data_IF_417638158824
#
_entry.id   IF_417638158824
#
_cell.length_a   1.000
_cell.length_b   1.000
_cell.length_c   1.000
_cell.angle_alpha   90.00
_cell.angle_beta   90.00
_cell.angle_gamma   90.00
#
_symmetry.space_group_name_H-M   'P 1'
#
loop_
_entity.id
_entity.type
_entity.pdbx_description
1 polymer ?
#
# COMPACT_ATOMS: atom_id res chain seq x y z
N UNK A 1 -0.86 -42.59 -7.04
CA UNK A 1 -2.50 -41.82 -7.61
C UNK A 1 -2.44 -42.47 -9.32
N UNK A 2 -2.10 -43.53 -9.61
CA UNK A 2 -2.61 -44.05 -11.02
C UNK A 2 -3.95 -44.34 -10.83
N UNK A 3 -4.58 -44.51 -10.13
CA UNK A 3 -6.47 -44.59 -9.77
C UNK A 3 -7.28 -43.86 -10.05
N UNK A 4 -7.15 -42.23 -10.06
CA UNK A 4 -7.29 -41.15 -10.31
C UNK A 4 -7.43 -40.26 -11.22
N UNK A 5 -7.69 -40.25 -12.62
CA UNK A 5 -7.33 -39.81 -13.54
C UNK A 5 -8.24 -38.56 -13.81
N UNK A 6 -9.30 -38.55 -13.23
CA UNK A 6 -10.07 -36.98 -13.22
C UNK A 6 -9.73 -36.20 -12.22
N UNK A 7 -8.94 -34.74 -13.00
CA UNK A 7 -8.48 -33.11 -11.88
C UNK A 7 -9.83 -33.20 -11.05
N UNK A 8 -11.07 -32.78 -12.01
CA UNK A 8 -11.71 -32.45 -10.77
C UNK A 8 -12.01 -33.84 -9.46
N UNK A 9 -12.03 -35.18 -9.54
CA UNK A 9 -12.30 -35.90 -8.63
C UNK A 9 -10.94 -36.04 -7.54
N UNK A 10 -9.90 -35.44 -8.03
CA UNK A 10 -8.55 -35.05 -7.12
C UNK A 10 -8.71 -33.94 -6.61
N UNK A 11 -9.11 -32.83 -6.97
CA UNK A 11 -9.64 -31.31 -6.42
C UNK A 11 -10.80 -31.85 -5.60
N UNK A 12 -11.55 -32.67 -5.45
CA UNK A 12 -12.73 -33.01 -5.12
C UNK A 12 -11.88 -32.94 -3.54
N UNK A 13 -11.26 -34.23 -3.64
CA UNK A 13 -9.92 -35.11 -2.36
C UNK A 13 -9.42 -33.73 -1.53
N UNK A 14 -8.73 -32.77 -2.15
CA UNK A 14 -7.99 -31.59 -1.43
C UNK A 14 -8.67 -30.68 -0.90
N UNK A 15 -10.02 -30.32 -1.37
CA UNK A 15 -11.23 -29.88 -0.74
C UNK A 15 -11.76 -30.42 0.80
N UNK A 16 -11.38 -32.02 0.49
CA UNK A 16 -11.86 -32.54 1.60
C UNK A 16 -11.24 -32.19 2.71
N UNK A 17 -9.69 -32.14 1.91
CA UNK A 17 -8.31 -32.03 3.25
C UNK A 17 -8.99 -30.31 3.99
N UNK A 18 -9.36 -29.58 3.51
CA UNK A 18 -9.61 -28.29 3.72
C UNK A 18 -10.78 -28.37 4.72
N UNK A 19 -11.73 -29.32 4.79
CA UNK A 19 -12.94 -29.11 5.58
C UNK A 19 -12.26 -30.15 6.95
N UNK A 20 -11.59 -31.14 6.72
CA UNK A 20 -10.69 -31.49 7.39
C UNK A 20 -9.91 -31.12 8.29
N UNK A 21 -8.92 -30.16 8.01
CA UNK A 21 -8.52 -28.90 8.42
C UNK A 21 -9.07 -28.19 9.61
N UNK A 22 -10.30 -27.43 8.90
CA UNK A 22 -11.41 -26.77 10.15
C UNK A 22 -12.08 -27.50 10.68
N UNK A 23 -12.06 -28.92 10.86
CA UNK A 23 -12.48 -29.62 11.86
C UNK A 23 -11.02 -30.25 12.66
N UNK A 24 -10.21 -29.77 12.87
CA UNK A 24 -8.92 -29.94 13.77
C UNK A 24 -8.21 -31.36 13.16
N UNK A 25 -8.45 -31.70 12.39
CA UNK A 25 -7.91 -33.24 11.79
C UNK A 25 -6.70 -32.67 11.14
N UNK A 26 -5.17 -32.33 11.43
CA UNK A 26 -4.65 -31.48 10.86
C UNK A 26 -3.76 -32.56 10.15
N UNK A 27 -3.51 -33.79 11.18
CA UNK A 27 -2.59 -34.85 10.39
C UNK A 27 -3.50 -35.87 9.00
N UNK A 28 -4.28 -35.89 9.05
CA UNK A 28 -5.52 -36.93 8.05
C UNK A 28 -5.92 -35.47 7.02
N UNK A 29 -5.42 -34.36 7.17
CA UNK A 29 -5.54 -33.21 6.35
C UNK A 29 -4.48 -33.38 5.36
N UNK A 30 -3.05 -32.89 6.34
CA UNK A 30 -1.75 -33.05 5.54
C UNK A 30 -1.54 -34.85 5.14
N UNK A 31 -1.76 -35.78 5.19
CA UNK A 31 -2.14 -37.12 4.83
C UNK A 31 -2.55 -37.04 2.96
N UNK A 32 -3.33 -35.96 3.12
CA UNK A 32 -4.58 -36.14 1.56
C UNK A 32 -3.27 -34.93 0.65
N UNK A 33 -2.43 -33.91 1.49
CA UNK A 33 -1.59 -33.12 1.20
C UNK A 33 -0.17 -33.82 0.60
N UNK A 34 0.06 -34.87 1.22
CA UNK A 34 1.34 -35.39 0.94
C UNK A 34 1.35 -36.33 -0.42
N UNK A 35 0.14 -36.85 -0.71
CA UNK A 35 -0.37 -37.78 -2.15
C UNK A 35 -0.25 -36.53 -3.23
N UNK A 36 -1.00 -35.35 -3.06
CA UNK A 36 -1.77 -34.24 -4.14
C UNK A 36 -0.63 -33.39 -4.68
N UNK A 37 0.81 -32.74 -3.38
CA UNK A 37 1.23 -31.79 -3.80
C UNK A 37 2.06 -31.99 -4.89
N UNK A 38 2.33 -33.65 -5.77
CA UNK A 38 2.97 -33.85 -6.79
C UNK A 38 2.02 -33.80 -7.90
N UNK A 39 0.76 -33.42 -7.71
CA UNK A 39 -0.23 -33.54 -8.94
C UNK A 39 0.23 -32.74 -9.89
N UNK A 40 -0.11 -33.00 -10.84
CA UNK A 40 0.15 -32.49 -12.79
C UNK A 40 -0.89 -31.48 -12.53
N UNK A 41 -1.66 -31.39 -11.85
CA UNK A 41 -2.63 -30.46 -12.10
C UNK A 41 -2.23 -29.27 -11.18
N UNK A 42 -2.18 -27.58 -11.45
CA UNK A 42 -2.36 -27.53 -12.64
C UNK A 42 -1.10 -27.85 -13.87
N UNK A 43 -1.50 -27.90 -14.96
CA UNK A 43 -0.73 -27.69 -16.28
C UNK A 43 -0.13 -27.01 -16.42
N UNK A 44 1.31 -26.91 -17.19
CA UNK A 44 2.16 -26.45 -17.90
C UNK A 44 1.04 -25.66 -19.11
N UNK A 45 1.13 -25.00 -19.60
CA UNK A 45 0.94 -24.81 -21.25
C UNK A 45 1.13 -25.31 -21.97
N UNK A 46 0.38 -26.15 -23.02
CA UNK A 46 0.29 -27.28 -23.70
C UNK A 46 0.38 -28.61 -23.25
N UNK A 47 -0.05 -28.64 -22.01
CA UNK A 47 0.18 -30.44 -21.09
C UNK A 47 -0.79 -30.58 -20.43
N UNK A 48 -1.96 -29.69 -20.54
CA UNK A 48 -3.49 -29.78 -20.20
C UNK A 48 -4.13 -31.16 -21.57
N UNK A 49 -4.53 -32.25 -21.08
CA UNK A 49 -5.27 -33.16 -21.75
C UNK A 49 -6.29 -32.83 -22.38
N UNK A 50 -7.05 -32.32 -21.02
CA UNK A 50 -8.72 -31.29 -21.24
C UNK A 50 -8.63 -30.34 -21.71
N UNK A 51 -7.91 -29.54 -21.75
CA UNK A 51 -7.59 -27.94 -22.32
C UNK A 51 -6.23 -27.82 -23.15
N UNK A 52 -6.19 -28.50 -24.33
CA UNK A 52 -5.42 -28.22 -25.85
C UNK A 52 -4.56 -26.76 -26.10
N UNK A 53 -5.93 -25.55 -25.84
CA UNK A 53 -6.07 -24.35 -26.60
C UNK A 53 -5.52 -23.63 -25.28
N UNK A 54 -4.71 -23.89 -23.95
CA UNK A 54 -4.98 -23.36 -23.24
C UNK A 54 -5.73 -22.44 -22.47
N UNK A 55 -7.02 -22.62 -22.71
CA UNK A 55 -7.94 -21.56 -22.71
C UNK A 55 -8.11 -20.84 -21.00
N UNK A 56 -8.02 -21.72 -19.91
CA UNK A 56 -8.15 -22.18 -18.66
C UNK A 56 -7.14 -22.22 -18.13
N UNK A 57 -5.67 -22.19 -18.66
CA UNK A 57 -4.30 -22.13 -17.95
C UNK A 57 -4.04 -21.03 -16.99
N UNK A 58 -4.42 -21.54 -16.20
CA UNK A 58 -4.05 -19.97 -14.84
C UNK A 58 -2.12 -19.48 -15.03
N UNK A 59 -1.73 -20.37 -15.53
CA UNK A 59 -0.42 -20.41 -15.77
C UNK A 59 0.39 -18.86 -16.74
N UNK A 60 -0.43 -19.66 -18.15
CA UNK A 60 -0.72 -18.83 -19.24
C UNK A 60 -1.11 -17.03 -18.76
N UNK A 61 -2.33 -17.01 -17.36
CA UNK A 61 -3.01 -16.17 -17.66
C UNK A 61 -1.74 -15.05 -16.53
N UNK A 62 -0.98 -15.90 -15.69
CA UNK A 62 0.05 -15.30 -14.80
C UNK A 62 1.44 -14.71 -16.13
N UNK A 63 1.32 -15.25 -16.89
CA UNK A 63 2.50 -14.77 -17.48
C UNK A 63 1.87 -13.58 -19.03
N UNK A 64 0.67 -13.77 -18.85
CA UNK A 64 -0.21 -12.01 -19.42
C UNK A 64 -0.16 -11.02 -18.71
N UNK A 65 0.18 -11.02 -17.13
CA UNK A 65 0.26 -10.58 -16.30
C UNK A 65 -0.96 -9.81 -15.43
N UNK A 66 -1.94 -11.00 -15.47
CA UNK A 66 -2.83 -11.07 -14.79
C UNK A 66 -3.27 -11.80 -13.10
N UNK A 67 -3.23 -11.03 -12.84
CA UNK A 67 -3.71 -11.73 -10.84
C UNK A 67 -4.47 -12.78 -10.76
N UNK A 68 -3.77 -14.00 -10.61
CA UNK A 68 -4.94 -15.30 -10.08
C UNK A 68 -6.02 -15.07 -9.17
N UNK A 69 -7.46 -15.24 -9.41
CA UNK A 69 -7.96 -14.95 -8.57
C UNK A 69 -9.40 -15.83 -8.06
N UNK A 70 -8.87 -17.14 -8.31
CA UNK A 70 -9.68 -18.31 -8.10
C UNK A 70 -8.95 -19.62 -8.04
N UNK A 71 -9.50 -20.41 -6.50
CA UNK A 71 -8.87 -21.55 -6.17
C UNK A 71 -9.80 -22.79 -6.77
N UNK A 72 -8.79 -23.13 -8.11
CA UNK A 72 -9.44 -24.28 -9.27
C UNK A 72 -8.22 -25.12 -10.02
N UNK A 73 -7.48 -25.77 -9.03
CA UNK A 73 -6.77 -26.95 -9.54
C UNK A 73 -6.06 -27.61 -7.83
N UNK A 74 -5.65 -29.01 -8.64
CA UNK A 74 -5.30 -29.83 -7.00
C UNK A 74 -4.33 -28.74 -6.26
N UNK A 75 -2.67 -28.43 -7.15
CA UNK A 75 -2.25 -28.13 -6.09
C UNK A 75 -2.23 -26.32 -5.58
N UNK A 76 -3.26 -25.90 -6.22
CA UNK A 76 -3.77 -24.59 -5.87
C UNK A 76 -4.43 -25.18 -4.39
N UNK A 77 -5.05 -26.12 -4.28
CA UNK A 77 -6.15 -26.09 -3.20
C UNK A 77 -4.97 -26.78 -2.37
N UNK A 78 -3.46 -27.15 -2.67
CA UNK A 78 -3.03 -27.80 -1.81
C UNK A 78 -2.12 -26.52 -0.65
N UNK A 79 -1.84 -25.12 -1.90
CA UNK A 79 -1.18 -24.34 -0.53
C UNK A 79 -2.57 -23.90 -0.22
N UNK A 80 -3.69 -23.73 -0.16
CA UNK A 80 -5.05 -23.44 0.42
C UNK A 80 -5.13 -24.06 2.20
N UNK A 81 -5.09 -25.61 1.95
CA UNK A 81 -5.18 -26.52 2.71
C UNK A 81 -3.83 -26.26 3.44
N UNK A 82 -2.81 -26.14 3.14
CA UNK A 82 -1.21 -26.00 3.49
C UNK A 82 -1.89 -25.01 4.98
N UNK A 83 -2.38 -23.67 4.46
CA UNK A 83 -2.32 -22.55 5.23
C UNK A 83 -3.26 -22.62 6.22
N UNK A 84 -4.28 -23.69 6.20
CA UNK A 84 -5.28 -24.24 7.24
C UNK A 84 -4.31 -24.64 8.18
N UNK A 85 -3.81 -25.45 7.66
CA UNK A 85 -2.95 -26.22 9.25
C UNK A 85 -1.65 -25.75 9.93
N UNK A 86 -1.50 -24.23 9.42
CA UNK A 86 -0.72 -22.74 10.41
C UNK A 86 -1.43 -22.87 11.06
N UNK A 87 -2.56 -23.00 12.32
CA UNK A 87 -2.57 -22.45 13.20
C UNK A 87 -2.56 -23.24 14.49
N UNK A 88 -2.79 -22.63 15.68
CA UNK A 88 -2.98 -22.81 16.96
C UNK A 88 -3.20 -24.78 16.91
N UNK A 89 -4.48 -24.97 16.82
CA UNK A 89 -4.73 -26.60 16.80
C UNK A 89 -3.60 -27.50 15.53
N UNK A 90 -3.12 -27.18 14.92
CA UNK A 90 -2.02 -27.15 13.96
C UNK A 90 -0.63 -27.59 14.51
N UNK A 91 0.12 -26.78 15.50
CA UNK A 91 1.25 -26.94 15.86
C UNK A 91 2.00 -27.90 15.62
N UNK A 92 1.63 -29.05 16.17
CA UNK A 92 2.92 -30.24 15.99
C UNK A 92 2.86 -30.64 14.50
N UNK A 93 1.89 -30.17 13.55
CA UNK A 93 2.15 -30.47 12.25
C UNK A 93 3.07 -29.16 11.79
N UNK A 94 3.35 -28.10 12.15
CA UNK A 94 3.96 -26.77 11.52
C UNK A 94 5.44 -27.17 10.98
N UNK A 95 6.20 -28.63 10.93
CA UNK A 95 7.25 -28.84 10.32
C UNK A 95 7.15 -29.05 9.13
N UNK A 96 6.49 -30.31 9.03
CA UNK A 96 5.75 -30.89 8.05
C UNK A 96 5.48 -29.79 6.91
N UNK A 97 3.84 -28.66 7.22
CA UNK A 97 3.69 -27.60 6.62
C UNK A 97 4.96 -26.78 5.59
N UNK A 98 5.89 -26.70 6.85
CA UNK A 98 7.20 -25.42 6.11
C UNK A 98 7.39 -26.32 4.87
N UNK A 99 7.68 -27.95 4.83
CA UNK A 99 8.78 -28.04 4.03
C UNK A 99 7.63 -28.40 3.20
N UNK A 100 6.85 -28.54 3.02
CA UNK A 100 5.07 -29.33 1.79
C UNK A 100 5.03 -27.13 1.50
N UNK A 101 5.22 -26.70 1.97
CA UNK A 101 4.86 -25.07 1.67
C UNK A 101 5.88 -24.52 0.78
N UNK A 102 7.24 -25.02 1.02
CA UNK A 102 9.07 -24.93 0.33
C UNK A 102 8.99 -25.87 -0.94
N UNK A 103 8.12 -26.60 -0.84
CA UNK A 103 8.14 -27.50 -1.88
C UNK A 103 7.05 -27.09 -3.27
N UNK A 104 6.17 -26.29 -2.66
CA UNK A 104 5.02 -25.46 -3.87
C UNK A 104 5.72 -24.35 -3.92
N UNK A 105 6.41 -23.38 -3.24
CA UNK A 105 6.88 -21.73 -3.35
C UNK A 105 8.02 -22.43 -4.69
N UNK A 106 8.63 -23.57 -4.58
CA UNK A 106 9.63 -24.20 -5.75
C UNK A 106 9.03 -24.69 -7.03
N UNK A 107 8.06 -24.39 -7.41
CA UNK A 107 6.89 -25.10 -8.03
C UNK A 107 7.56 -24.68 -9.87
N UNK A 108 6.95 -25.30 -10.78
CA UNK A 108 7.47 -24.37 -12.06
C UNK A 108 6.21 -23.26 -12.61
N UNK A 109 4.90 -23.78 -11.97
CA UNK A 109 3.86 -23.33 -12.35
C UNK A 109 3.92 -22.15 -11.50
N UNK A 110 3.44 -21.14 -11.84
CA UNK A 110 3.55 -19.43 -11.31
C UNK A 110 2.26 -19.56 -10.50
N UNK A 111 0.76 -20.04 -10.90
CA UNK A 111 -0.18 -20.45 -10.18
C UNK A 111 -0.11 -21.00 -9.11
N UNK A 112 0.90 -22.46 -8.64
CA UNK A 112 0.90 -23.07 -7.74
C UNK A 112 1.48 -22.53 -6.85
N UNK A 113 2.61 -21.06 -7.34
CA UNK A 113 3.75 -20.79 -6.22
C UNK A 113 2.49 -19.76 -5.87
N UNK A 114 1.59 -19.13 -6.36
CA UNK A 114 0.71 -18.36 -5.91
C UNK A 114 -0.06 -18.76 -4.81
N UNK A 115 -0.49 -19.92 -5.34
CA UNK A 115 -1.49 -20.23 -3.86
C UNK A 115 -0.30 -20.44 -2.88
N UNK A 116 0.84 -20.92 -3.09
CA UNK A 116 1.62 -21.12 -1.66
C UNK A 116 2.27 -20.37 -1.14
N UNK A 117 1.66 -19.07 -1.75
CA UNK A 117 2.14 -18.10 -0.96
C UNK A 117 1.45 -17.22 0.42
N UNK A 118 -0.21 -18.07 0.18
CA UNK A 118 -0.99 -17.79 1.14
C UNK A 118 -0.52 -18.82 2.54
N UNK A 119 0.07 -20.13 2.53
CA UNK A 119 0.57 -20.66 3.47
C UNK A 119 1.85 -19.94 3.67
N UNK A 120 2.70 -19.31 2.90
CA UNK A 120 4.10 -18.99 3.20
C UNK A 120 3.93 -17.76 4.21
N UNK A 121 2.55 -17.03 3.79
CA UNK A 121 2.55 -15.88 4.68
C UNK A 121 1.74 -16.07 5.69
N UNK A 122 0.79 -17.05 6.27
CA UNK A 122 0.65 -17.81 7.47
C UNK A 122 1.55 -17.99 8.22
N UNK A 123 2.70 -18.88 7.76
CA UNK A 123 3.65 -19.70 8.59
C UNK A 123 4.30 -18.08 8.60
N UNK A 124 4.64 -17.17 7.97
CA UNK A 124 5.85 -16.11 8.14
C UNK A 124 5.08 -14.78 9.22
N UNK A 125 3.64 -14.71 9.48
CA UNK A 125 3.01 -14.29 10.28
C UNK A 125 3.33 -15.23 11.93
N UNK A 126 3.24 -16.42 11.91
CA UNK A 126 3.19 -17.26 13.13
C UNK A 126 4.66 -17.18 13.80
N UNK A 127 5.54 -17.09 13.02
CA UNK A 127 7.09 -17.63 12.88
C UNK A 127 7.44 -17.36 13.94
N UNK A 128 7.11 -15.85 14.74
CA UNK A 128 7.61 -15.11 16.19
C UNK A 128 6.87 -14.99 17.06
N UNK A 129 5.11 -15.53 17.08
CA UNK A 129 4.43 -15.56 18.01
C UNK A 129 4.59 -16.20 19.01
N UNK A 130 3.97 -16.21 20.02
CA UNK A 130 3.75 -16.53 21.11
C UNK A 130 3.05 -17.16 21.70
N UNK A 131 2.67 -18.59 22.51
CA UNK A 131 1.47 -19.07 22.55
C UNK A 131 0.93 -18.52 23.58
N UNK A 132 -0.94 -18.53 23.85
CA UNK A 132 -1.26 -17.54 24.64
C UNK A 132 -0.90 -17.97 25.83
N UNK A 133 -1.08 -19.40 26.03
CA UNK A 133 -1.21 -20.16 27.35
C UNK A 133 0.31 -19.56 28.02
N UNK A 134 1.72 -19.66 27.55
CA UNK A 134 2.81 -19.30 27.74
C UNK A 134 3.48 -18.28 26.90
N UNK A 135 3.50 -17.01 27.03
CA UNK A 135 4.10 -15.77 26.91
C UNK A 135 5.66 -15.94 26.65
N UNK A 136 6.52 -17.01 27.19
CA UNK A 136 8.25 -17.24 26.61
C UNK A 136 8.11 -18.56 25.97
N UNK A 137 6.77 -19.10 25.37
CA UNK A 137 6.88 -20.33 24.26
C UNK A 137 6.92 -19.72 23.14
N UNK A 138 7.61 -19.64 22.09
CA UNK A 138 7.19 -19.45 20.98
C UNK A 138 6.35 -20.55 20.14
N UNK A 139 5.25 -20.03 19.18
CA UNK A 139 4.77 -20.96 18.27
C UNK A 139 5.22 -22.52 17.69
N UNK A 140 6.12 -21.70 16.78
CA UNK A 140 7.12 -23.19 16.03
C UNK A 140 7.98 -24.34 16.83
N UNK A 141 8.03 -23.84 18.05
CA UNK A 141 8.85 -25.41 19.55
C UNK A 141 8.72 -24.50 20.47
N UNK A 142 8.78 -25.70 21.49
CA UNK A 142 8.51 -25.43 22.44
C UNK A 142 10.13 -24.74 23.30
N UNK A 143 11.34 -25.33 22.49
CA UNK A 143 12.75 -24.97 22.30
C UNK A 143 12.79 -24.00 21.30
N UNK A 144 13.24 -22.91 22.47
CA UNK A 144 13.34 -21.30 21.82
C UNK A 144 14.31 -21.52 20.56
N UNK A 145 15.68 -21.78 21.05
CA UNK A 145 16.26 -21.77 19.68
C UNK A 145 15.90 -22.54 18.63
N UNK A 146 15.22 -23.73 18.61
CA UNK A 146 14.75 -24.68 17.45
C UNK A 146 13.77 -23.80 16.45
N UNK A 147 12.75 -22.91 17.94
CA UNK A 147 11.60 -22.25 16.91
C UNK A 147 12.13 -20.81 16.42
N UNK A 148 13.66 -20.68 16.70
CA UNK A 148 14.15 -19.65 15.83
C UNK A 148 14.89 -19.74 14.78
N UNK A 149 15.56 -20.97 14.56
CA UNK A 149 15.63 -21.55 13.45
C UNK A 149 14.72 -21.93 12.34
N UNK A 150 13.74 -22.18 12.91
CA UNK A 150 12.90 -22.76 11.77
C UNK A 150 12.29 -21.34 11.25
N UNK A 151 12.19 -20.06 12.36
CA UNK A 151 11.59 -18.80 11.78
C UNK A 151 12.70 -18.65 10.68
N UNK A 152 13.82 -18.51 11.21
CA UNK A 152 14.84 -18.09 10.00
C UNK A 152 14.50 -19.11 8.71
N UNK A 153 14.65 -19.99 8.59
CA UNK A 153 14.58 -21.04 7.43
C UNK A 153 13.37 -20.34 6.50
N UNK A 154 11.87 -19.90 7.48
CA UNK A 154 10.84 -19.33 6.69
C UNK A 154 11.40 -18.15 6.08
N UNK A 155 12.38 -17.37 6.86
CA UNK A 155 12.64 -16.20 6.29
C UNK A 155 13.72 -16.37 4.85
N UNK A 156 14.24 -17.60 5.01
CA UNK A 156 15.62 -18.12 3.76
C UNK A 156 14.36 -18.41 3.07
N UNK A 157 13.33 -19.29 3.01
CA UNK A 157 11.86 -19.61 1.75
C UNK A 157 11.48 -17.87 1.19
N UNK A 158 11.12 -16.99 1.80
CA UNK A 158 10.30 -15.85 1.48
C UNK A 158 11.51 -14.98 0.45
N UNK A 159 12.89 -15.11 1.28
CA UNK A 159 13.91 -14.27 0.46
C UNK A 159 14.27 -15.14 -1.21
N UNK A 160 14.28 -16.35 -0.87
CA UNK A 160 14.83 -17.41 -2.19
C UNK A 160 13.07 -17.05 -2.86
N UNK A 161 11.91 -16.78 -2.82
CA UNK A 161 11.09 -16.47 -3.40
C UNK A 161 10.91 -14.85 -4.15
N UNK A 162 11.87 -13.80 -3.54
CA UNK A 162 12.30 -12.56 -3.51
C UNK A 162 13.21 -13.25 -4.91
N UNK A 163 14.38 -13.54 -4.57
CA UNK A 163 15.21 -13.31 -5.52
C UNK A 163 14.75 -14.30 -6.53
N UNK A 164 13.74 -15.45 -6.99
CA UNK A 164 12.85 -15.41 -8.02
C UNK A 164 11.78 -14.58 -8.93
N UNK A 165 11.53 -13.79 -8.12
CA UNK A 165 11.02 -12.41 -8.50
C UNK A 165 11.30 -11.67 -9.22
N UNK A 166 12.64 -11.08 -8.91
CA UNK A 166 13.36 -10.59 -9.84
C UNK A 166 13.87 -10.99 -11.15
N UNK A 167 13.88 -12.57 -11.34
CA UNK A 167 14.58 -13.33 -12.12
C UNK A 167 13.48 -13.22 -13.37
N UNK A 168 11.78 -12.73 -13.02
CA UNK A 168 11.35 -13.32 -13.96
C UNK A 168 10.60 -12.25 -14.65
N UNK A 169 10.09 -12.57 -15.84
CA UNK A 169 9.64 -11.07 -17.02
C UNK A 169 8.74 -10.18 -15.94
N UNK A 170 8.66 -9.16 -16.43
CA UNK A 170 7.58 -7.51 -16.32
C UNK A 170 6.18 -8.12 -15.97
N UNK A 171 5.84 -8.68 -16.78
CA UNK A 171 4.25 -9.20 -16.06
C UNK A 171 4.03 -9.92 -15.45
N UNK A 172 5.09 -11.01 -15.16
CA UNK A 172 4.86 -12.19 -13.97
C UNK A 172 5.45 -11.38 -13.10
N UNK A 173 5.95 -10.15 -12.44
CA UNK A 173 7.06 -9.68 -11.69
C UNK A 173 5.09 -8.98 -11.07
N UNK A 174 4.76 -8.54 -12.31
CA UNK A 174 3.20 -7.31 -11.92
C UNK A 174 1.92 -8.40 -11.65
N UNK A 175 2.13 -9.68 -12.14
CA UNK A 175 1.15 -10.83 -11.70
C UNK A 175 1.57 -11.17 -9.89
N UNK A 176 2.32 -11.45 -9.46
CA UNK A 176 3.13 -12.18 -8.51
C UNK A 176 3.28 -11.31 -7.17
N UNK A 177 3.60 -9.70 -7.88
CA UNK A 177 4.35 -9.52 -6.63
C UNK A 177 3.25 -9.18 -5.05
N UNK A 178 1.59 -8.80 -5.25
CA UNK A 178 0.47 -8.63 -4.36
C UNK A 178 0.83 -9.81 -3.35
N UNK A 179 1.02 -11.08 -4.02
CA UNK A 179 0.81 -12.53 -3.05
C UNK A 179 2.25 -13.14 -2.50
N UNK A 180 3.70 -12.14 -3.43
CA UNK A 180 4.43 -12.17 -2.22
C UNK A 180 4.58 -10.83 -1.16
N UNK A 181 4.35 -10.05 -1.21
CA UNK A 181 3.68 -9.30 -0.01
C UNK A 181 3.50 -9.31 0.43
N UNK A 182 2.53 -9.92 0.57
CA UNK A 182 1.41 -11.18 1.49
C UNK A 182 2.23 -11.71 2.14
N UNK A 183 3.72 -11.85 1.66
CA UNK A 183 4.62 -13.07 2.32
C UNK A 183 5.55 -12.29 3.16
N UNK A 184 5.90 -11.00 2.83
CA UNK A 184 6.44 -10.29 3.40
C UNK A 184 6.10 -8.86 4.46
N UNK A 185 4.88 -8.70 4.20
CA UNK A 185 3.95 -7.82 4.93
C UNK A 185 4.28 -8.50 6.99
N UNK A 186 4.16 -10.22 7.20
CA UNK A 186 4.18 -10.08 8.47
C UNK A 186 5.77 -10.28 8.72
N UNK A 187 7.00 -10.07 7.58
CA UNK A 187 8.26 -10.15 8.06
C UNK A 187 8.67 -8.81 8.49
N UNK A 188 8.38 -8.37 9.76
CA UNK A 188 9.30 -7.11 9.91
C UNK A 188 10.11 -6.97 10.84
N UNK A 189 10.62 -8.59 11.53
CA UNK A 189 11.54 -8.53 12.45
C UNK A 189 12.94 -9.08 11.39
N UNK A 190 12.80 -8.20 10.77
CA UNK A 190 14.75 -8.26 9.68
C UNK A 190 15.77 -7.29 10.23
N UNK A 191 16.82 -7.97 9.87
CA UNK A 191 17.92 -7.04 10.47
C UNK A 191 18.25 -5.82 9.00
N UNK A 192 19.05 -5.36 9.33
CA UNK A 192 19.46 -4.18 8.42
C UNK A 192 19.79 -4.61 6.73
N UNK A 193 20.57 -5.84 6.76
CA UNK A 193 21.05 -6.67 5.64
C UNK A 193 19.69 -6.98 4.33
N UNK A 194 19.08 -7.67 5.60
CA UNK A 194 18.19 -8.64 5.21
C UNK A 194 16.77 -7.34 4.75
N UNK A 195 16.84 -6.13 5.73
CA UNK A 195 16.00 -5.07 5.45
C UNK A 195 16.31 -4.70 3.72
N UNK A 196 17.15 -4.20 3.94
CA UNK A 196 17.91 -2.97 2.96
C UNK A 196 17.68 -4.31 1.44
N UNK A 197 18.24 -5.74 1.76
CA UNK A 197 17.96 -6.60 0.29
C UNK A 197 16.21 -6.51 0.10
N UNK A 198 15.04 -6.43 0.99
CA UNK A 198 14.16 -6.45 0.48
C UNK A 198 13.63 -4.82 -0.16
N UNK A 199 13.78 -3.73 0.59
CA UNK A 199 13.62 -2.72 -0.25
C UNK A 199 14.30 -2.31 -1.51
N UNK A 200 15.36 -2.21 -1.54
CA UNK A 200 16.34 -2.33 -2.94
C UNK A 200 15.86 -3.23 -3.90
N UNK A 201 15.35 -4.26 -3.84
CA UNK A 201 14.74 -5.03 -4.64
C UNK A 201 13.23 -4.48 -5.07
N UNK A 202 12.41 -4.20 -3.89
CA UNK A 202 11.26 -4.01 -4.24
C UNK A 202 11.40 -2.55 -5.01
N UNK A 203 12.11 -1.63 -4.83
CA UNK A 203 12.64 -0.45 -5.44
C UNK A 203 13.06 -0.74 -7.15
N UNK A 204 13.18 -1.87 -7.47
CA UNK A 204 13.53 -2.38 -9.01
C UNK A 204 12.45 -2.91 -9.62
N UNK A 205 11.28 -3.03 -9.29
CA UNK A 205 10.06 -3.55 -9.34
C UNK A 205 9.31 -2.48 -10.54
N UNK A 206 8.43 -2.79 -11.37
CA UNK A 206 7.79 -1.58 -12.39
C UNK A 206 6.73 -0.65 -11.13
N UNK A 207 6.88 0.05 -11.66
CA UNK A 207 5.97 1.64 -10.92
C UNK A 207 4.82 1.10 -10.06
N UNK A 208 3.77 0.72 -11.30
CA UNK A 208 2.17 0.24 -10.91
C UNK A 208 2.16 -0.93 -9.92
N UNK A 209 3.98 -1.74 -9.48
CA UNK A 209 3.94 -2.91 -8.55
C UNK A 209 4.49 -2.28 -7.37
N UNK A 210 5.28 -1.42 -7.48
CA UNK A 210 6.25 -0.81 -6.43
C UNK A 210 4.73 -0.17 -5.30
N UNK A 211 3.94 0.91 -6.18
CA UNK A 211 2.95 1.58 -5.20
C UNK A 211 2.74 0.69 -4.07
N UNK A 212 2.00 -0.53 -4.31
CA UNK A 212 2.01 -1.91 -3.51
C UNK A 212 2.22 -2.22 -2.23
N UNK A 213 4.10 -1.52 -2.53
CA UNK A 213 5.15 -2.16 -0.86
C UNK A 213 4.94 -0.73 -0.45
N UNK A 214 4.38 0.35 -0.67
CA UNK A 214 4.93 1.32 0.01
C UNK A 214 4.66 1.73 1.41
N UNK A 215 3.71 0.80 2.18
CA UNK A 215 3.89 0.62 3.51
C UNK A 215 5.19 -0.44 4.05
N UNK A 216 5.88 -0.93 3.43
CA UNK A 216 6.90 -1.62 3.52
C UNK A 216 8.10 -0.46 4.01
N UNK A 217 8.51 0.33 2.99
CA UNK A 217 9.30 1.03 2.49
C UNK A 217 9.31 2.62 3.73
N UNK A 218 7.75 3.08 4.10
CA UNK A 218 7.79 3.78 5.04
C UNK A 218 8.00 2.80 6.71
N UNK A 219 7.66 1.81 6.80
CA UNK A 219 8.33 0.85 8.06
C UNK A 219 9.25 1.15 7.67
N UNK A 220 10.11 0.38 6.92
CA UNK A 220 11.99 0.40 7.24
C UNK A 220 12.46 1.64 7.52
N UNK A 221 12.02 3.11 6.85
CA UNK A 221 12.52 4.22 7.08
C UNK A 221 12.06 4.81 8.34
N UNK A 222 11.11 4.82 8.58
CA UNK A 222 10.50 5.45 10.03
C UNK A 222 10.63 5.02 11.41
N UNK A 223 9.58 3.56 10.86
CA UNK A 223 9.48 2.50 12.55
C UNK A 223 10.05 2.00 12.59
N UNK A 224 11.20 1.39 11.80
CA UNK A 224 12.09 -0.35 12.09
C UNK A 224 13.13 -0.04 12.93
N UNK A 225 13.73 1.09 13.07
CA UNK A 225 15.10 1.09 13.52
C UNK A 225 14.86 0.94 15.27
N UNK A 226 13.21 1.60 15.86
CA UNK A 226 13.04 1.08 17.59
C UNK A 226 12.17 0.57 17.75
N UNK A 227 11.81 -0.58 16.91
CA UNK A 227 10.59 -1.41 16.78
C UNK A 227 11.32 -3.04 17.51
N UNK A 228 11.99 -2.73 17.42
CA UNK A 228 12.65 -3.92 18.39
C UNK A 228 13.94 -3.57 19.59
N UNK A 229 13.53 -2.47 19.70
CA UNK A 229 14.55 -2.15 20.86
C UNK A 229 13.81 -3.48 21.97
N UNK A 230 14.71 -3.56 22.84
CA UNK A 230 15.10 -4.71 24.24
C UNK A 230 14.01 -5.90 23.61
N UNK A 231 15.03 -6.42 21.92
CA UNK A 231 13.79 -7.71 21.54
C UNK A 231 14.51 -8.62 22.22
N UNK A 232 13.45 -9.43 23.24
CA UNK A 232 13.66 -9.97 24.53
C UNK A 232 14.08 -12.13 23.81
N UNK A 233 13.83 -12.03 22.23
CA UNK A 233 14.19 -13.25 21.35
C UNK A 233 15.38 -13.56 21.04
N UNK A 234 16.05 -12.05 20.76
CA UNK A 234 17.48 -12.51 20.68
C UNK A 234 18.43 -13.71 20.98
N UNK A 235 19.06 -14.35 20.60
CA UNK A 235 20.30 -15.01 20.85
C UNK A 235 21.54 -14.84 19.60
N UNK A 236 22.45 -15.49 19.81
CA UNK A 236 23.62 -15.30 19.11
C UNK A 236 23.43 -15.65 17.79
N UNK A 237 23.74 -15.07 16.71
CA UNK A 237 23.44 -15.23 15.58
C UNK A 237 22.02 -15.63 15.08
N UNK A 238 21.08 -15.29 15.70
CA UNK A 238 19.85 -15.33 16.05
C UNK A 238 18.90 -14.33 16.36
N UNK A 239 18.14 -12.99 15.86
CA UNK A 239 17.94 -12.19 15.49
C UNK A 239 18.43 -11.38 16.99
N UNK A 240 19.91 -11.48 17.35
CA UNK A 240 20.49 -10.70 18.20
C UNK A 240 21.36 -9.09 17.51
N UNK A 241 20.44 -8.89 15.96
CA UNK A 241 20.99 -8.15 15.18
C UNK A 241 19.98 -7.25 14.90
N UNK A 242 18.40 -6.89 15.65
CA UNK A 242 17.71 -6.04 15.46
C UNK A 242 17.61 -4.71 16.18
N UNK A 243 18.09 -4.38 16.73
CA UNK A 243 18.33 -3.07 17.43
C UNK A 243 18.71 -2.61 17.12
N UNK A 244 18.72 -1.08 17.55
CA UNK A 244 18.53 0.21 16.64
C UNK A 244 19.90 0.86 16.55
N UNK A 245 20.82 0.12 17.35
CA UNK A 245 22.24 0.90 16.87
C UNK A 245 22.84 -0.21 15.88
N UNK A 246 22.26 -1.07 15.37
CA UNK A 246 22.67 -2.22 13.85
C UNK A 246 21.70 -1.34 12.67
N UNK A 247 20.82 -0.20 12.89
CA UNK A 247 20.26 -0.01 11.74
C UNK A 247 20.48 1.07 11.35
N UNK A 248 20.88 1.53 10.15
CA UNK A 248 21.06 2.95 9.51
C UNK A 248 19.69 3.60 9.04
N UNK A 249 19.22 3.91 9.60
CA UNK A 249 17.86 4.96 9.42
C UNK A 249 17.74 5.51 8.16
N UNK A 250 18.42 6.62 8.14
CA UNK A 250 18.57 7.43 6.87
C UNK A 250 19.76 7.15 5.85
N UNK A 251 20.18 6.10 6.08
CA UNK A 251 19.64 4.74 4.37
C UNK A 251 18.75 4.45 3.99
N UNK A 252 17.47 4.01 4.81
CA UNK A 252 16.52 3.70 4.64
C UNK A 252 15.52 4.95 3.79
N UNK A 253 15.59 6.26 4.42
CA UNK A 253 15.14 6.91 4.21
C UNK A 253 15.49 8.11 2.74
N UNK A 254 16.57 7.67 2.64
CA UNK A 254 17.19 7.58 1.35
C UNK A 254 16.65 7.21 -0.21
N UNK A 255 16.46 5.46 0.27
CA UNK A 255 15.87 5.00 -0.74
C UNK A 255 14.21 5.17 -1.38
N UNK A 256 13.81 6.07 -0.05
CA UNK A 256 12.34 5.84 0.12
C UNK A 256 12.34 7.22 -0.62
N UNK A 257 13.09 8.21 -0.67
CA UNK A 257 13.21 9.46 -1.07
C UNK A 257 13.42 9.56 -2.61
N UNK A 258 14.36 8.41 -2.98
CA UNK A 258 14.54 8.32 -4.82
C UNK A 258 13.56 7.67 -5.19
N UNK A 259 12.62 6.54 -4.35
CA UNK A 259 11.50 5.77 -5.18
C UNK A 259 10.33 6.72 -5.24
N UNK A 260 9.91 7.34 -4.59
CA UNK A 260 8.96 8.25 -4.76
C UNK A 260 9.08 9.21 -5.86
N UNK A 261 11.02 9.69 -5.69
CA UNK A 261 11.28 10.56 -6.77
C UNK A 261 11.08 10.02 -8.32
N UNK A 262 11.37 8.81 -8.13
CA UNK A 262 11.38 7.97 -9.76
C UNK A 262 9.86 7.74 -9.94
N UNK A 263 9.00 7.85 -9.58
CA UNK A 263 7.50 7.34 -9.22
C UNK A 263 7.03 8.13 -9.62
N UNK A 264 7.20 9.53 -8.99
CA UNK A 264 6.84 11.16 -9.63
C UNK A 264 7.09 11.45 -11.03
N UNK A 265 8.36 10.53 -11.65
CA UNK A 265 8.96 11.18 -12.86
C UNK A 265 7.98 10.53 -14.01
N UNK A 266 7.86 8.85 -13.63
CA UNK A 266 6.75 8.11 -14.44
C UNK A 266 5.36 8.23 -14.70
N UNK A 267 4.92 8.42 -13.37
CA UNK A 267 3.33 8.46 -13.34
C UNK A 267 3.11 9.11 -11.61
N UNK A 268 2.84 10.05 -11.21
CA UNK A 268 2.68 10.70 -10.16
C UNK A 268 1.36 9.97 -9.00
N UNK A 269 0.49 9.82 -9.56
CA UNK A 269 -0.78 8.56 -9.06
C UNK A 269 -0.35 7.77 -8.69
N UNK A 270 0.71 7.22 -9.08
CA UNK A 270 1.16 5.87 -8.57
C UNK A 270 1.77 5.88 -7.34
N UNK A 271 2.41 7.35 -6.71
CA UNK A 271 2.47 7.68 -5.75
C UNK A 271 1.82 7.45 -4.66
N UNK A 272 0.57 7.12 -5.04
CA UNK A 272 -0.92 7.54 -4.09
C UNK A 272 -0.73 6.56 -2.37
N UNK A 273 -0.40 5.82 -3.09
CA UNK A 273 -0.27 4.26 -1.53
C UNK A 273 0.97 5.08 -1.12
N UNK A 274 2.28 5.89 -0.91
CA UNK A 274 2.90 6.19 -0.35
C UNK A 274 2.19 7.52 0.83
N UNK A 275 1.03 8.15 -0.21
CA UNK A 275 0.46 9.20 0.79
C UNK A 275 -0.50 8.92 1.39
N UNK A 276 -1.04 7.68 1.04
CA UNK A 276 -1.98 7.10 2.13
C UNK A 276 -1.58 6.48 2.94
N UNK A 277 0.17 5.58 2.80
CA UNK A 277 0.09 5.05 4.15
C UNK A 277 0.97 6.06 5.30
N UNK A 278 1.63 7.01 4.63
CA UNK A 278 1.56 8.27 5.89
C UNK A 278 0.77 8.73 6.63
N UNK A 279 -0.62 8.62 5.72
CA UNK A 279 -2.15 9.47 6.07
C UNK A 279 -2.50 8.49 7.35
N UNK A 280 -2.46 7.26 6.89
CA UNK A 280 -2.58 6.05 7.93
C UNK A 280 -2.20 6.15 9.07
N UNK A 281 -0.66 6.48 9.14
CA UNK A 281 -0.02 6.31 10.31
C UNK A 281 -0.31 7.21 11.11
N UNK A 282 -0.71 8.83 10.49
CA UNK A 282 -0.88 9.59 11.71
C UNK A 282 -1.86 9.37 12.15
N UNK A 283 -3.23 9.23 10.67
CA UNK A 283 -4.80 9.30 11.94
C UNK A 283 -4.73 8.14 12.63
N UNK A 284 -4.20 7.05 12.56
CA UNK A 284 -4.08 6.10 13.87
C UNK A 284 -3.02 6.27 14.66
N UNK A 285 -2.05 6.92 15.02
CA UNK A 285 -0.98 7.59 16.02
C UNK A 285 -2.33 7.67 17.32
N UNK A 286 -1.34 7.50 18.45
CA UNK A 286 -2.24 7.85 20.00
C UNK A 286 -1.18 8.16 21.11
N UNK A 287 -1.41 8.97 21.67
CA UNK A 287 -0.45 9.15 22.88
C UNK A 287 0.74 9.96 22.75
N UNK A 288 1.63 9.56 22.80
CA UNK A 288 3.28 10.33 22.50
C UNK A 288 3.71 10.32 21.02
N UNK A 289 2.85 9.22 20.38
CA UNK A 289 2.97 9.06 18.56
C UNK A 289 2.27 10.02 18.30
N UNK A 290 1.43 10.79 18.54
CA UNK A 290 0.36 11.75 17.48
C UNK A 290 1.39 13.04 17.04
N UNK A 291 2.24 13.91 17.39
CA UNK A 291 3.48 14.58 17.42
C UNK A 291 4.20 13.81 16.36
N UNK A 292 4.91 12.75 16.56
CA UNK A 292 5.91 12.03 15.91
C UNK A 292 5.72 11.97 14.21
N UNK A 293 4.29 11.21 13.94
CA UNK A 293 3.36 10.98 13.02
C UNK A 293 2.64 12.30 12.19
N UNK A 294 2.42 13.10 12.93
CA UNK A 294 2.00 14.15 12.43
C UNK A 294 2.87 14.87 11.60
N UNK A 295 4.09 15.04 12.08
CA UNK A 295 5.64 15.49 11.40
C UNK A 295 5.54 14.90 10.07
N UNK A 296 5.69 13.32 10.21
CA UNK A 296 6.16 12.51 9.40
C UNK A 296 4.79 12.86 8.06
N UNK A 297 3.54 13.06 8.52
CA UNK A 297 2.55 12.86 7.52
C UNK A 297 3.17 14.40 6.67
N UNK A 298 3.34 15.55 7.49
CA UNK A 298 3.66 16.95 6.82
C UNK A 298 4.68 16.71 5.98
N UNK A 299 5.73 15.96 6.52
CA UNK A 299 7.46 15.94 5.56
C UNK A 299 6.94 14.92 4.16
N UNK A 300 6.23 14.03 4.56
CA UNK A 300 6.13 13.56 2.99
C UNK A 300 5.05 13.32 2.40
N UNK A 301 4.05 14.01 2.53
CA UNK A 301 2.89 14.70 1.84
C UNK A 301 3.73 16.09 1.17
N UNK A 302 4.11 16.99 1.82
CA UNK A 302 5.17 17.71 1.32
C UNK A 302 6.19 17.77 0.21
N UNK A 303 6.83 16.39 0.25
CA UNK A 303 7.50 15.50 -0.62
C UNK A 303 7.00 15.13 -1.91
N UNK A 304 5.22 14.54 -1.45
CA UNK A 304 5.00 14.48 -2.62
C UNK A 304 4.01 14.75 -3.76
N UNK A 305 3.65 16.40 -2.57
CA UNK A 305 3.04 17.43 -3.40
C UNK A 305 3.78 18.36 -4.49
N UNK A 306 5.16 17.99 -4.88
CA UNK A 306 6.33 18.46 -5.46
C UNK A 306 5.46 18.76 -7.09
N UNK A 307 4.91 17.71 -7.65
CA UNK A 307 4.19 17.56 -8.78
C UNK A 307 2.86 17.00 -8.75
N UNK A 308 1.89 17.63 -9.22
CA UNK A 308 0.76 17.60 -9.61
C UNK A 308 0.00 15.71 -9.53
N UNK A 309 -0.73 15.63 -8.87
CA UNK A 309 -1.70 14.25 -8.53
C UNK A 309 -2.92 14.39 -8.35
N UNK A 310 -3.68 14.14 -9.18
CA UNK A 310 -4.89 14.03 -8.71
C UNK A 310 -5.69 13.54 -7.24
N UNK A 311 -4.98 12.33 -7.29
CA UNK A 311 -5.87 11.54 -5.88
C UNK A 311 -4.49 12.13 -4.88
N UNK A 312 -3.76 12.02 -5.23
CA UNK A 312 -2.80 12.40 -3.60
C UNK A 312 -2.63 13.90 -3.24
N UNK A 313 -3.49 15.18 -3.90
CA UNK A 313 -3.75 16.62 -3.96
C UNK A 313 -5.44 16.10 -3.24
N UNK A 314 -6.24 15.55 -3.47
CA UNK A 314 -7.84 15.37 -2.90
C UNK A 314 -7.26 15.03 -1.64
N UNK A 315 -6.52 13.40 -1.39
CA UNK A 315 -6.13 13.38 0.32
C UNK A 315 -5.44 14.34 0.38
N UNK A 316 -4.48 15.25 0.37
CA UNK A 316 -4.02 16.06 1.43
C UNK A 316 -5.46 16.98 1.20
N UNK A 317 -6.10 17.50 0.60
CA UNK A 317 -7.38 18.54 0.97
C UNK A 317 -8.07 17.95 2.01
N UNK A 318 -8.43 16.83 2.04
CA UNK A 318 -9.24 16.23 3.02
C UNK A 318 -8.61 16.01 4.39
N UNK A 319 -7.49 15.79 4.23
CA UNK A 319 -6.70 16.22 5.38
C UNK A 319 -6.36 17.66 5.98
N UNK A 320 -6.19 18.49 5.36
CA UNK A 320 -6.08 19.93 5.30
C UNK A 320 -7.50 20.26 5.99
N UNK A 321 -8.37 20.47 5.31
CA UNK A 321 -9.75 20.44 6.02
C UNK A 321 -10.05 20.00 7.14
N UNK A 322 -10.36 18.38 7.11
CA UNK A 322 -10.08 18.01 9.15
C UNK A 322 -9.56 19.22 10.08
N UNK A 323 -7.87 18.83 9.29
CA UNK A 323 -6.66 19.29 10.35
C UNK A 323 -6.90 20.96 10.78
N UNK A 324 -7.78 22.11 9.84
CA UNK A 324 -8.22 23.23 9.48
C UNK A 324 -9.85 23.51 10.35
N UNK A 325 -10.54 22.62 10.65
CA UNK A 325 -11.78 22.09 11.45
C UNK A 325 -11.47 21.71 13.35
N UNK A 326 -10.24 21.75 13.42
CA UNK A 326 -9.78 21.37 14.96
C UNK A 326 -8.93 21.69 15.34
N UNK A 327 -8.59 21.74 16.59
CA UNK A 327 -7.36 22.51 17.40
C UNK A 327 -6.50 21.32 17.05
N UNK A 328 -5.62 21.97 16.49
CA UNK A 328 -4.28 21.68 15.59
C UNK A 328 -3.33 22.43 15.88
N UNK A 329 -2.08 22.31 16.58
CA UNK A 329 -0.72 22.74 16.70
C UNK A 329 -0.16 23.22 15.44
N UNK A 330 0.04 22.49 14.11
CA UNK A 330 0.08 22.50 12.75
C UNK A 330 -0.37 22.98 12.08
N UNK A 331 -1.72 23.65 12.72
CA UNK A 331 -2.40 24.78 11.51
C UNK A 331 -1.66 24.97 10.28
N UNK A 332 -0.70 25.92 11.14
CA UNK A 332 0.61 26.80 9.60
C UNK A 332 0.67 25.83 8.87
N UNK A 333 1.33 24.76 9.22
CA UNK A 333 1.80 23.88 8.25
C UNK A 333 0.56 23.50 7.04
N UNK A 334 -0.43 22.90 7.79
CA UNK A 334 -1.43 21.89 6.88
C UNK A 334 -1.93 23.41 6.20
N UNK A 335 -2.06 24.99 5.99
CA UNK A 335 -2.09 25.92 5.84
C UNK A 335 -0.87 25.99 4.34
N UNK A 336 0.39 26.06 4.86
CA UNK A 336 1.14 26.10 3.88
C UNK A 336 1.58 24.77 3.07
N UNK A 337 1.21 24.29 2.98
CA UNK A 337 1.08 22.51 2.16
C UNK A 337 -0.24 23.10 1.32
N UNK A 338 -1.21 23.42 2.42
CA UNK A 338 -2.43 23.33 0.94
C UNK A 338 -1.86 24.74 0.31
N UNK A 339 -1.75 25.99 0.25
CA UNK A 339 -1.34 26.97 -0.31
C UNK A 339 -0.31 26.46 -1.32
N UNK A 340 0.67 25.45 -1.04
CA UNK A 340 1.91 24.96 -2.55
C UNK A 340 1.02 23.81 -3.14
N UNK A 341 -0.18 23.61 -2.77
CA UNK A 341 -1.10 22.70 -3.61
C UNK A 341 -1.63 23.09 -4.53
N UNK A 342 -2.19 24.35 -4.17
CA UNK A 342 -2.72 25.50 -4.95
C UNK A 342 -2.14 25.62 -6.30
N UNK A 343 -0.97 26.40 -5.91
CA UNK A 343 0.16 26.68 -6.81
C UNK A 343 0.78 25.64 -8.22
N UNK A 344 0.90 24.56 -7.26
CA UNK A 344 0.88 23.73 -8.56
C UNK A 344 -0.11 23.00 -9.31
N UNK A 345 -1.54 22.67 -8.79
CA UNK A 345 -2.73 22.82 -9.30
C UNK A 345 -2.41 23.35 -10.52
N UNK A 346 -2.59 24.68 -9.99
CA UNK A 346 -2.98 26.08 -10.79
C UNK A 346 -1.71 25.96 -11.76
N UNK A 347 -0.45 25.47 -11.52
CA UNK A 347 0.36 25.29 -12.86
C UNK A 347 0.09 24.48 -13.71
N UNK A 348 -0.59 23.35 -13.44
CA UNK A 348 -0.72 21.93 -14.10
C UNK A 348 -2.66 22.07 -14.90
N UNK A 349 -3.33 23.34 -14.28
CA UNK A 349 -4.51 23.44 -14.88
C UNK A 349 -3.98 24.50 -16.12
N UNK A 350 -3.17 25.48 -16.10
CA UNK A 350 -2.13 26.19 -17.05
C UNK A 350 -1.86 25.80 -18.21
N UNK A 351 -1.23 24.87 -17.62
CA UNK A 351 -0.42 23.98 -18.92
C UNK A 351 -1.74 22.81 -19.63
N UNK A 352 -2.98 22.51 -19.22
CA UNK A 352 -3.85 21.77 -19.75
C UNK A 352 -4.51 22.57 -20.69
N UNK A 353 -4.60 23.81 -20.19
CA UNK A 353 -5.45 24.63 -21.04
C UNK A 353 -4.84 24.99 -22.48
N UNK A 354 -3.32 25.57 -21.97
CA UNK A 354 -2.53 25.97 -23.24
C UNK A 354 -2.34 24.69 -24.26
N UNK A 355 -2.39 23.50 -24.30
CA UNK A 355 -2.32 22.05 -24.49
C UNK A 355 -3.73 21.80 -25.33
N UNK A 356 -5.05 22.48 -24.81
CA UNK A 356 -5.81 22.15 -25.26
C UNK A 356 -6.77 20.75 -24.35
N UNK A 357 -6.29 20.35 -24.14
CA UNK A 357 -6.74 19.27 -22.98
C UNK A 357 -7.96 19.57 -22.12
N UNK A 358 -8.11 20.64 -22.35
CA UNK A 358 -9.54 21.15 -20.97
C UNK A 358 -10.87 20.43 -20.75
N UNK A 359 -11.21 19.22 -21.68
CA UNK A 359 -11.91 18.47 -21.39
C UNK A 359 -11.70 17.38 -20.23
N UNK A 360 -10.19 17.01 -20.40
CA UNK A 360 -9.98 15.88 -19.40
C UNK A 360 -9.73 16.91 -17.60
N UNK A 361 -9.53 18.00 -17.22
CA UNK A 361 -9.71 18.39 -15.99
C UNK A 361 -11.25 19.31 -15.58
N UNK A 362 -11.56 19.65 -16.78
CA UNK A 362 -13.26 20.49 -16.22
C UNK A 362 -14.10 19.63 -15.75
N UNK A 363 -13.95 17.92 -15.36
CA UNK A 363 -14.56 17.26 -14.29
C UNK A 363 -14.28 17.19 -12.94
N UNK A 364 -13.14 17.55 -12.90
CA UNK A 364 -12.29 17.32 -11.74
C UNK A 364 -12.86 18.77 -10.62
N UNK A 365 -14.02 17.61 -9.93
CA UNK A 365 -14.68 18.48 -8.68
C UNK A 365 -13.75 19.13 -8.10
N UNK A 366 -13.99 20.66 -7.21
CA UNK A 366 -13.25 21.09 -6.44
C UNK A 366 -13.50 21.12 -5.48
N UNK A 367 -14.31 19.65 -4.81
CA UNK A 367 -15.11 19.67 -3.58
C UNK A 367 -14.51 20.39 -2.13
N UNK A 368 -13.73 20.52 -1.79
CA UNK A 368 -12.63 21.09 -1.08
C UNK A 368 -12.30 22.28 -0.77
N UNK A 369 -12.48 22.77 -1.81
CA UNK A 369 -11.05 24.33 -1.72
C UNK A 369 -12.63 25.17 -1.22
N UNK A 370 -13.14 25.33 -0.98
CA UNK A 370 -14.57 26.36 -0.73
C UNK A 370 -14.51 26.01 0.84
N UNK A 371 -14.45 24.51 1.55
CA UNK A 371 -14.88 24.50 2.87
C UNK A 371 -13.47 24.46 3.53
N UNK A 372 -12.14 24.73 2.80
CA UNK A 372 -11.35 24.66 3.50
C UNK A 372 -10.73 26.26 3.60
N UNK A 373 -11.02 27.19 2.37
CA UNK A 373 -11.20 28.46 2.41
C UNK A 373 -11.52 29.11 3.48
N UNK A 374 -12.88 28.74 3.62
CA UNK A 374 -13.92 29.29 4.84
C UNK A 374 -13.14 29.24 6.05
N UNK A 375 -12.83 27.66 6.29
CA UNK A 375 -11.81 27.39 7.61
C UNK A 375 -10.30 28.16 7.48
N UNK A 376 -10.27 28.53 6.71
CA UNK A 376 -8.86 29.69 6.84
C UNK A 376 -9.26 30.66 7.17
N UNK A 377 -10.47 31.64 6.65
CA UNK A 377 -10.92 32.58 7.32
C UNK A 377 -11.23 33.11 8.66
N UNK A 378 -11.88 31.81 8.86
CA UNK A 378 -12.39 31.63 10.37
C UNK A 378 -11.26 31.12 11.26
N UNK A 379 -10.43 30.51 11.33
CA UNK A 379 -9.50 30.02 12.06
C UNK A 379 -7.61 31.13 12.15
N UNK A 380 -7.29 31.33 10.77
CA UNK A 380 -6.42 31.93 10.28
C UNK A 380 -6.59 33.17 10.05
N UNK A 381 -7.54 33.65 10.10
CA UNK A 381 -7.82 35.49 9.73
C UNK A 381 -8.10 35.79 8.42
N UNK A 382 -8.37 36.65 7.92
CA UNK A 382 -8.25 37.52 6.34
C UNK A 382 -6.75 38.02 5.74
N UNK A 383 -5.93 38.27 6.48
CA UNK A 383 -4.50 37.93 5.57
C UNK A 383 -4.48 36.49 4.84
N UNK A 384 -3.92 35.43 5.81
CA UNK A 384 -3.74 34.04 5.70
C UNK A 384 -5.23 33.49 4.32
N UNK A 385 -6.48 33.98 4.43
CA UNK A 385 -7.50 33.59 3.77
C UNK A 385 -7.15 34.38 1.97
N UNK A 386 -6.66 35.64 2.21
CA UNK A 386 -6.52 36.63 1.23
C UNK A 386 -5.52 35.52 0.32
N UNK A 387 -4.13 35.52 1.19
CA UNK A 387 -2.94 34.77 0.31
C UNK A 387 -3.65 33.92 -0.41
N UNK A 388 -4.46 32.55 -0.21
CA UNK A 388 -4.96 31.14 -0.87
C UNK A 388 -6.06 31.71 -1.87
N UNK A 389 -7.10 32.82 -1.29
CA UNK A 389 -7.74 33.32 -2.62
C UNK A 389 -7.60 33.29 -3.79
N UNK A 390 -6.27 34.54 -3.59
CA UNK A 390 -5.67 34.91 -4.95
C UNK A 390 -4.73 33.65 -5.59
N UNK A 391 -4.64 32.68 -5.18
CA UNK A 391 -3.79 31.40 -6.09
C UNK A 391 -5.28 30.62 -6.57
N UNK A 392 -6.01 30.61 -5.74
CA UNK A 392 -7.55 29.72 -5.85
C UNK A 392 -8.48 30.46 -7.45
N UNK A 393 -8.65 31.83 -7.58
CA UNK A 393 -9.47 32.12 -7.74
C UNK A 393 -9.03 32.84 -9.29
N UNK A 394 -7.25 32.87 -9.34
CA UNK A 394 -6.41 32.86 -10.68
C UNK A 394 -6.14 31.65 -11.75
N UNK A 395 -6.71 30.46 -10.84
CA UNK A 395 -6.77 29.10 -12.01
C UNK A 395 -7.86 29.86 -13.33
N UNK A 396 -7.26 29.08 -14.42
CA UNK A 396 -7.76 29.80 -15.86
C UNK A 396 -9.68 29.57 -15.50
N UNK A 397 -9.68 30.18 -16.68
CA UNK A 397 -11.44 30.38 -17.13
C UNK A 397 -11.97 29.30 -17.09
N UNK A 398 -11.69 28.65 -18.21
CA UNK A 398 -12.02 27.33 -18.39
C UNK A 398 -12.30 26.01 -17.33
N UNK A 399 -11.92 26.21 -16.05
CA UNK A 399 -11.78 25.51 -14.67
C UNK A 399 -13.26 26.12 -14.36
N UNK A 400 -14.08 25.26 -13.62
CA UNK A 400 -14.92 25.76 -12.73
C UNK A 400 -14.40 25.10 -11.23
N UNK A 401 -14.88 26.37 -10.44
CA UNK A 401 -13.80 26.89 -9.17
C UNK A 401 -15.16 26.03 -8.26
N UNK A 402 -16.42 25.89 -8.81
CA UNK A 402 -17.53 25.31 -7.68
C UNK A 402 -17.19 26.06 -6.15
N UNK A 403 -17.36 26.72 -5.91
CA UNK A 403 -17.50 28.39 -4.94
C UNK A 403 -18.69 28.29 -4.40
N UNK A 404 -18.60 28.32 -2.86
CA UNK A 404 -19.74 28.17 -2.02
C UNK A 404 -20.09 29.76 -1.99
N UNK A 405 -21.31 29.75 -1.46
CA UNK A 405 -21.59 31.10 -1.49
C UNK A 405 -21.36 31.78 -0.46
N UNK A 406 -20.85 30.98 0.75
CA UNK A 406 -20.13 31.45 1.91
C UNK A 406 -18.20 31.90 1.07
N UNK A 407 -17.58 31.38 0.75
CA UNK A 407 -16.83 31.95 0.53
C UNK A 407 -16.99 33.07 -0.29
N UNK A 408 -17.57 33.29 -1.44
CA UNK A 408 -18.11 34.37 -2.43
C UNK A 408 -17.95 35.32 -1.54
N UNK A 409 -19.28 35.67 -0.47
CA UNK A 409 -19.63 36.45 0.38
C UNK A 409 -18.42 36.94 1.08
N UNK A 410 -17.22 36.13 1.89
CA UNK A 410 -16.01 36.35 2.51
C UNK A 410 -15.14 37.52 1.50
N UNK A 411 -15.40 36.99 0.07
CA UNK A 411 -14.60 37.90 -1.16
C UNK A 411 -15.09 39.29 -0.89
N UNK A 412 -16.36 39.26 -1.25
CA UNK A 412 -17.19 40.72 -0.93
C UNK A 412 -17.49 41.25 0.10
N UNK A 413 -17.13 41.24 1.35
CA UNK A 413 -17.32 41.78 2.31
C UNK A 413 -15.44 42.59 2.15
N UNK A 414 -14.95 41.71 1.85
CA UNK A 414 -13.18 42.23 2.23
C UNK A 414 -13.17 43.32 0.82
N UNK A 415 -13.88 43.01 -0.46
CA UNK A 415 -13.42 43.91 -1.39
C UNK A 415 -13.92 45.28 -0.84
N UNK A 416 -14.82 45.36 0.13
CA UNK A 416 -14.93 47.16 0.64
C UNK A 416 -13.53 47.56 0.73
N UNK A 417 -12.58 47.06 1.41
CA UNK A 417 -11.88 47.35 1.23
C UNK A 417 -10.16 47.46 1.09
N UNK A 418 -10.43 46.09 0.17
CA UNK A 418 -9.13 45.22 0.06
C UNK A 418 -9.27 45.51 -1.56
N UNK A 419 -7.81 46.00 -2.36
CA UNK A 419 -8.23 46.09 -3.89
C UNK A 419 -7.99 45.11 -4.51
N UNK A 420 -7.26 43.58 -3.96
CA UNK A 420 -7.22 43.03 -4.70
C UNK A 420 -8.15 41.58 -4.48
N UNK A 421 -9.40 41.78 -3.49
CA UNK A 421 -10.48 41.93 -3.47
C UNK A 421 -11.50 42.20 -4.61
N UNK A 422 -11.78 43.09 -4.86
CA UNK A 422 -11.65 43.92 -5.84
C UNK A 422 -11.72 43.28 -7.39
N UNK A 423 -10.76 42.96 -7.87
CA UNK A 423 -9.75 41.88 -8.91
C UNK A 423 -10.63 40.87 -8.94
N UNK A 424 -10.85 40.19 -7.77
CA UNK A 424 -11.40 39.13 -7.58
C UNK A 424 -12.75 38.85 -8.10
N UNK A 425 -13.75 39.50 -7.24
CA UNK A 425 -14.83 39.75 -7.87
C UNK A 425 -14.98 40.29 -9.30
N UNK A 426 -14.22 40.77 -9.82
CA UNK A 426 -14.55 41.90 -11.19
C UNK A 426 -14.25 40.00 -12.16
N UNK A 427 -12.88 39.42 -11.90
CA UNK A 427 -12.60 38.18 -12.52
C UNK A 427 -13.93 37.38 -12.97
N UNK A 428 -14.62 36.82 -11.17
CA UNK A 428 -15.33 36.40 -11.41
C UNK A 428 -17.40 36.64 -11.95
N UNK A 429 -17.20 37.47 -11.90
CA UNK A 429 -18.40 38.46 -13.06
C UNK A 429 -17.58 38.27 -14.91
N UNK A 430 -16.56 38.43 -15.33
CA UNK A 430 -15.70 37.77 -16.15
C UNK A 430 -16.37 36.60 -16.87
N UNK A 431 -15.92 35.53 -15.67
CA UNK A 431 -15.91 33.98 -15.93
C UNK A 431 -17.15 33.54 -16.04
N UNK A 432 -18.10 34.11 -15.10
CA UNK A 432 -19.66 33.86 -15.43
C UNK A 432 -20.47 34.91 -14.79
N UNK A 433 -20.79 35.83 -15.88
CA UNK A 433 -22.07 37.08 -15.74
C UNK A 433 -22.98 36.90 -15.10
N UNK A 434 -23.64 35.47 -15.66
CA UNK A 434 -24.76 34.86 -14.58
C UNK A 434 -25.18 34.76 -13.42
N UNK A 435 -24.13 33.93 -13.03
CA UNK A 435 -23.74 33.48 -11.55
C UNK A 435 -23.76 34.70 -10.88
N UNK A 436 -22.84 35.59 -10.54
CA UNK A 436 -22.42 36.60 -10.18
C UNK A 436 -22.69 38.06 -10.43
N UNK A 437 -23.72 37.67 -11.26
CA UNK A 437 -24.48 39.35 -11.60
C UNK A 437 -25.43 40.33 -10.40
N UNK A 438 -25.15 39.39 -9.34
CA UNK A 438 -25.55 40.14 -8.11
C UNK A 438 -24.92 40.96 -7.37
N UNK A 439 -23.44 40.56 -7.55
CA UNK A 439 -22.05 41.35 -6.85
C UNK A 439 -22.16 42.84 -7.89
N UNK A 440 -22.38 42.53 -9.27
CA UNK A 440 -22.17 44.21 -10.11
C UNK A 440 -22.40 45.19 -9.18
N UNK A 441 -24.03 45.18 -8.80
CA UNK A 441 -24.53 46.73 -8.24
C UNK A 441 -24.43 46.74 -6.63
N UNK A 442 -23.46 46.04 -6.06
CA UNK A 442 -22.83 46.08 -4.77
C UNK A 442 -21.38 47.08 -4.76
N UNK A 443 -20.88 47.11 -6.08
CA UNK A 443 -19.51 47.39 -5.84
C UNK A 443 -19.15 49.00 -6.11
N UNK A 444 -20.39 49.69 -6.68
CA UNK A 444 -20.73 51.00 -6.70
C UNK A 444 -20.57 50.85 -4.85
#
# INVERSE_FOLDING_TARGET
CQRLTDANCREAFVQFAARLAVKKKMADALRIIRIFVNDPDPYLPGKDPHDPEDKYNEHKSVLEGKEPSSIRSVRGWCGWVLMKCSVLDGRDQVPEVIELTKKLIKDENYYAIHMACFALGQIARNRLTVLPSDKNTLFFNDEKEKALRMAKEVEAIAFGLLDRLISWPALVQKAMTKSILHVFDPLRALNEKDSLKLITTLAKLPADVTEESAPLFIYCAEFRKNAYKNWRFGMPGLYDDLGPEKYDEERFKKILIETIQELQKEDPDSCFRFASSVEHAMREASGDEIERNTELALEYLNLLSSVYAHNIFTLIYQVAERKLGSPDKYINRWFVLFNKCLEIEKGFYEKQVKSGNVANVRWYPTLYHSRIMELINEKLGQDKFMQAAKIFFAFPKEIDLHESTGLVSAIEEIAKTDKDAKKIISSLLDKNPSKYWHLKNKMK
#
